data_IF_107209937220
#
_entry.id   IF_107209937220
#
_cell.length_a   1.000
_cell.length_b   1.000
_cell.length_c   1.000
_cell.angle_alpha   90.00
_cell.angle_beta   90.00
_cell.angle_gamma   90.00
#
_symmetry.space_group_name_H-M   'P 1'
#
loop_
_entity.id
_entity.type
_entity.pdbx_description
1 polymer ?
#
# COMPACT_ATOMS: atom_id res chain seq x y z
N UNK A 1 -23.20 -52.46 -31.17
CA UNK A 1 -22.79 -50.37 -30.45
C UNK A 1 -21.53 -51.15 -29.75
N UNK A 2 -21.10 -50.01 -30.30
CA UNK A 2 -19.98 -49.82 -29.11
C UNK A 2 -19.76 -48.86 -28.70
N UNK A 3 -20.04 -48.70 -27.00
CA UNK A 3 -19.91 -47.15 -26.62
C UNK A 3 -18.20 -46.94 -26.70
N UNK A 4 -18.54 -45.55 -27.08
CA UNK A 4 -17.14 -44.92 -26.91
C UNK A 4 -16.97 -43.92 -25.42
N UNK A 5 -16.50 -44.27 -24.47
CA UNK A 5 -16.07 -43.35 -23.47
C UNK A 5 -15.27 -42.59 -23.79
N UNK A 6 -15.82 -41.30 -23.58
CA UNK A 6 -15.26 -39.96 -23.41
C UNK A 6 -14.75 -39.34 -22.25
N UNK A 7 -13.58 -39.82 -22.20
CA UNK A 7 -12.55 -39.06 -21.22
C UNK A 7 -12.55 -37.75 -21.33
N UNK A 8 -13.71 -36.88 -20.37
CA UNK A 8 -13.13 -35.30 -20.28
C UNK A 8 -11.95 -35.46 -18.85
N UNK A 9 -10.97 -34.31 -19.77
CA UNK A 9 -10.14 -34.59 -18.72
C UNK A 9 -10.43 -33.00 -17.93
N UNK A 10 -10.83 -32.33 -17.46
CA UNK A 10 -10.80 -31.32 -16.90
C UNK A 10 -9.55 -30.84 -15.96
N UNK A 11 -8.52 -30.33 -16.94
CA UNK A 11 -7.43 -29.66 -16.47
C UNK A 11 -8.01 -28.49 -15.50
N UNK A 12 -7.65 -28.69 -14.00
CA UNK A 12 -7.67 -27.42 -13.00
C UNK A 12 -6.61 -26.54 -13.67
N UNK A 13 -6.78 -25.67 -14.44
CA UNK A 13 -5.55 -24.87 -14.69
C UNK A 13 -5.35 -23.48 -13.91
N UNK A 14 -6.03 -23.26 -12.62
CA UNK A 14 -6.00 -22.20 -11.97
C UNK A 14 -5.26 -22.24 -11.19
N UNK A 15 -4.33 -23.05 -10.35
CA UNK A 15 -3.09 -22.62 -9.79
C UNK A 15 -1.73 -22.70 -10.24
N UNK A 16 -1.24 -23.16 -11.77
CA UNK A 16 0.03 -23.09 -11.95
C UNK A 16 0.17 -21.84 -12.36
N UNK A 17 -0.76 -21.11 -13.02
CA UNK A 17 -0.50 -19.72 -12.98
C UNK A 17 -0.17 -18.65 -12.26
N UNK A 18 -0.82 -18.70 -10.65
CA UNK A 18 0.03 -17.50 -9.95
C UNK A 18 1.15 -17.98 -9.39
N UNK A 19 1.57 -19.00 -9.43
CA UNK A 19 2.86 -19.68 -8.57
C UNK A 19 4.21 -19.45 -9.50
N UNK A 20 3.93 -19.88 -10.99
CA UNK A 20 4.99 -19.13 -12.03
C UNK A 20 5.44 -17.70 -11.77
N UNK A 21 4.16 -16.91 -11.92
CA UNK A 21 4.65 -15.08 -11.81
C UNK A 21 4.94 -14.81 -10.55
N UNK A 22 5.24 -15.33 -9.34
CA UNK A 22 5.63 -15.20 -8.32
C UNK A 22 7.28 -15.48 -8.27
N UNK A 23 7.30 -16.25 -9.17
CA UNK A 23 8.77 -17.05 -9.17
C UNK A 23 9.50 -15.94 -10.45
N UNK A 24 8.83 -15.61 -11.55
CA UNK A 24 9.18 -14.67 -12.28
C UNK A 24 9.37 -12.79 -11.94
N UNK A 25 8.76 -12.51 -10.87
CA UNK A 25 8.82 -11.51 -9.82
C UNK A 25 9.95 -11.53 -9.72
N UNK A 26 9.89 -12.72 -8.33
CA UNK A 26 11.66 -13.16 -7.87
C UNK A 26 12.79 -12.86 -8.35
N UNK A 27 12.77 -13.43 -9.72
CA UNK A 27 14.30 -14.16 -10.17
C UNK A 27 14.17 -12.61 -10.91
N UNK A 28 13.55 -11.71 -11.35
CA UNK A 28 13.58 -9.94 -12.21
C UNK A 28 14.27 -9.46 -10.93
N UNK A 29 13.64 -9.18 -10.21
CA UNK A 29 13.97 -8.37 -8.48
C UNK A 29 15.33 -9.07 -7.93
N UNK A 30 15.82 -10.19 -8.19
CA UNK A 30 17.08 -11.08 -7.64
C UNK A 30 18.05 -10.30 -9.12
N UNK A 31 17.86 -10.40 -10.22
CA UNK A 31 18.32 -10.41 -10.96
C UNK A 31 19.03 -8.26 -11.14
N UNK A 32 17.94 -7.64 -10.70
CA UNK A 32 18.28 -6.30 -10.79
C UNK A 32 19.12 -5.78 -9.50
N UNK A 33 19.57 -6.40 -8.64
CA UNK A 33 20.03 -6.53 -7.21
C UNK A 33 19.84 -4.80 -6.88
N UNK A 34 18.79 -4.54 -6.71
CA UNK A 34 18.21 -3.52 -5.95
C UNK A 34 17.96 -3.32 -4.41
N UNK A 35 18.60 -4.29 -4.07
CA UNK A 35 18.68 -4.58 -2.40
C UNK A 35 17.14 -4.62 -1.70
N UNK A 36 16.50 -5.74 -2.77
CA UNK A 36 15.36 -5.66 -2.10
C UNK A 36 14.94 -6.50 -0.83
N UNK A 37 14.24 -6.48 0.04
CA UNK A 37 13.49 -7.26 1.32
C UNK A 37 13.65 -8.87 0.40
N UNK A 38 14.13 -9.67 1.40
CA UNK A 38 14.55 -10.99 1.01
C UNK A 38 13.19 -11.51 0.19
N UNK A 39 12.79 -11.59 -0.90
CA UNK A 39 11.38 -11.96 -1.68
C UNK A 39 11.21 -13.31 -1.30
N UNK A 40 12.00 -14.26 -0.84
CA UNK A 40 11.80 -15.63 -0.67
C UNK A 40 10.53 -15.49 0.19
N UNK A 41 10.81 -14.80 1.41
CA UNK A 41 9.36 -14.81 2.22
C UNK A 41 7.95 -13.34 2.21
N UNK A 42 8.40 -13.22 0.68
CA UNK A 42 7.11 -12.43 0.01
C UNK A 42 5.93 -13.95 -0.21
N UNK A 43 5.05 -13.32 -0.17
CA UNK A 43 3.86 -14.17 -0.07
C UNK A 43 2.51 -13.21 -1.15
N UNK A 44 1.87 -13.83 -1.86
CA UNK A 44 0.48 -13.07 -2.82
C UNK A 44 -0.93 -12.93 -1.70
N UNK A 45 -1.08 -11.78 -2.20
CA UNK A 45 -2.81 -11.73 -1.30
C UNK A 45 -3.64 -10.98 -2.22
N UNK A 46 -4.34 -11.96 -3.11
CA UNK A 46 -4.86 -11.44 -4.32
C UNK A 46 -6.09 -12.35 -4.83
N UNK A 47 -7.35 -11.60 -6.00
CA UNK A 47 -8.24 -12.54 -6.07
C UNK A 47 -7.79 -13.43 -7.20
N UNK A 48 -7.90 -15.00 -6.82
CA UNK A 48 -7.14 -16.02 -7.26
C UNK A 48 -7.96 -16.21 -9.09
N UNK A 49 -8.67 -15.11 -9.36
CA UNK A 49 -9.75 -15.04 -10.86
C UNK A 49 -8.89 -14.03 -11.68
N UNK A 50 -7.81 -12.94 -10.54
CA UNK A 50 -7.06 -11.47 -10.89
C UNK A 50 -6.44 -12.33 -12.75
N UNK A 51 -6.35 -11.71 -13.73
CA UNK A 51 -5.34 -12.18 -14.71
C UNK A 51 -4.01 -11.73 -14.52
N UNK A 52 -3.79 -10.44 -14.36
CA UNK A 52 -2.67 -9.86 -14.40
C UNK A 52 -2.47 -8.52 -12.95
N UNK A 53 -2.74 -9.36 -11.43
CA UNK A 53 -2.79 -8.73 -10.16
C UNK A 53 -1.23 -8.21 -10.17
N UNK A 54 -0.44 -8.46 -10.39
CA UNK A 54 1.02 -8.63 -9.82
C UNK A 54 1.90 -9.28 -10.95
N UNK A 55 2.73 -7.88 -11.40
CA UNK A 55 3.64 -8.38 -12.55
C UNK A 55 5.07 -7.49 -12.62
N UNK A 56 6.18 -7.76 -13.03
CA UNK A 56 7.23 -7.50 -13.56
C UNK A 56 7.05 -6.07 -14.41
N UNK A 57 7.41 -5.16 -14.79
CA UNK A 57 7.59 -3.91 -15.26
C UNK A 57 8.99 -3.39 -15.47
N UNK A 58 9.06 -2.83 -17.07
CA UNK A 58 10.88 -2.22 -17.32
C UNK A 58 10.37 -0.73 -17.45
N UNK A 59 9.16 -0.08 -16.59
CA UNK A 59 8.91 1.13 -16.24
C UNK A 59 9.58 0.81 -14.69
N UNK A 60 11.08 1.70 -14.42
CA UNK A 60 12.04 1.64 -13.09
C UNK A 60 12.20 2.99 -13.46
N UNK A 61 12.58 3.06 -11.58
CA UNK A 61 13.93 3.95 -11.14
C UNK A 61 15.20 3.90 -10.57
N UNK A 62 14.86 2.68 -9.94
CA UNK A 62 16.29 1.70 -9.92
C UNK A 62 16.42 0.74 -10.74
N UNK A 63 17.47 0.24 -11.08
CA UNK A 63 17.90 -0.69 -11.88
C UNK A 63 16.89 -0.75 -13.18
N UNK A 64 16.57 -1.99 -13.47
CA UNK A 64 15.84 -2.58 -14.97
C UNK A 64 14.44 -2.68 -14.62
N UNK A 65 13.42 -2.90 -13.16
CA UNK A 65 12.44 -3.47 -13.24
C UNK A 65 11.83 -2.83 -11.86
N UNK A 66 10.59 -2.76 -11.94
CA UNK A 66 9.92 -2.32 -11.11
C UNK A 66 9.16 -3.55 -10.90
N UNK A 67 7.46 -3.58 -9.79
CA UNK A 67 6.68 -4.00 -9.77
C UNK A 67 5.43 -3.32 -9.68
N UNK A 68 4.26 -3.92 -10.74
CA UNK A 68 3.77 -3.44 -11.23
C UNK A 68 2.47 -4.60 -10.56
N UNK A 69 1.54 -3.37 -9.86
CA UNK A 69 0.19 -3.89 -9.02
C UNK A 69 -1.11 -3.25 -10.16
N UNK A 70 -2.18 -4.26 -10.07
CA UNK A 70 -3.36 -3.43 -11.19
C UNK A 70 -4.31 -4.92 -10.03
N UNK A 71 -5.57 -3.61 -9.84
CA UNK A 71 -6.72 -4.02 -9.48
C UNK A 71 -7.79 -3.51 -10.28
N UNK A 72 -9.08 -4.62 -10.71
CA UNK A 72 -9.77 -4.28 -11.26
C UNK A 72 -11.14 -4.82 -10.39
N UNK A 73 -12.56 -3.81 -11.19
CA UNK A 73 -13.63 -4.28 -10.13
C UNK A 73 -14.27 -5.78 -9.88
N UNK A 74 -14.36 -5.82 -8.96
CA UNK A 74 -14.92 -7.75 -8.32
C UNK A 74 -13.73 -8.54 -8.44
N UNK A 75 -12.06 -7.88 -8.49
CA UNK A 75 -11.00 -8.54 -8.17
C UNK A 75 -11.03 -8.85 -6.65
N UNK A 76 -11.82 -9.13 -6.12
CA UNK A 76 -12.14 -9.60 -4.54
C UNK A 76 -11.47 -10.85 -4.35
N UNK A 77 -10.54 -11.39 -3.07
CA UNK A 77 -9.97 -12.38 -2.51
C UNK A 77 -11.44 -12.55 -2.09
N UNK A 78 -10.99 -14.64 -1.61
CA UNK A 78 -11.55 -15.53 -0.81
C UNK A 78 -10.46 -16.31 0.00
N UNK A 79 -10.39 -16.75 1.10
CA UNK A 79 -9.92 -17.37 1.49
C UNK A 79 -10.33 -18.25 2.65
N UNK A 80 -10.65 -19.46 3.72
CA UNK A 80 -11.22 -20.23 4.48
C UNK A 80 -11.68 -18.82 5.42
N UNK A 81 -10.50 -18.02 6.05
CA UNK A 81 -11.09 -17.10 7.43
C UNK A 81 -11.42 -15.91 6.65
N UNK A 82 -11.14 -14.98 5.59
CA UNK A 82 -11.54 -13.92 5.17
C UNK A 82 -12.24 -14.01 3.69
N UNK A 83 -13.44 -12.99 3.67
CA UNK A 83 -14.00 -12.88 2.34
C UNK A 83 -13.54 -11.53 1.64
N UNK A 84 -12.87 -11.01 1.05
CA UNK A 84 -13.15 -9.25 0.58
C UNK A 84 -14.49 -9.12 -0.17
N UNK A 85 -14.68 -10.33 -1.26
CA UNK A 85 -16.17 -10.15 -1.96
C UNK A 85 -17.32 -9.43 -0.67
N UNK A 86 -17.64 -10.14 0.67
CA UNK A 86 -19.02 -9.94 1.54
C UNK A 86 -18.31 -8.58 1.98
N UNK A 87 -17.51 -8.03 2.04
CA UNK A 87 -16.85 -7.16 3.01
C UNK A 87 -16.14 -5.52 1.97
N UNK A 88 -16.78 -5.68 0.84
CA UNK A 88 -16.34 -4.16 0.34
C UNK A 88 -15.09 -4.32 0.25
N UNK A 89 -14.22 -5.30 0.21
CA UNK A 89 -12.85 -4.85 -0.01
C UNK A 89 -12.37 -5.67 -1.76
N UNK A 90 -11.05 -4.90 -1.83
CA UNK A 90 -10.16 -6.20 -3.05
C UNK A 90 -8.83 -5.97 -2.54
N UNK A 91 -7.89 -6.84 -2.81
CA UNK A 91 -6.62 -6.48 -2.83
C UNK A 91 -5.89 -7.06 -3.81
N UNK A 92 -4.10 -6.81 -4.33
CA UNK A 92 -3.52 -7.02 -4.88
C UNK A 92 -2.06 -6.64 -4.08
N UNK A 93 -1.67 -7.61 -2.90
CA UNK A 93 -0.67 -7.12 -1.78
C UNK A 93 0.10 -8.45 -1.91
N UNK A 94 1.73 -7.84 -1.88
CA UNK A 94 2.90 -8.64 -1.52
C UNK A 94 2.96 -8.60 0.06
N UNK A 95 2.96 -10.00 0.84
CA UNK A 95 3.68 -9.19 2.33
C UNK A 95 4.76 -10.34 2.99
N UNK A 96 5.32 -9.55 3.22
CA UNK A 96 6.18 -9.87 4.45
C UNK A 96 5.74 -10.27 6.22
N UNK A 97 6.39 -11.21 6.45
CA UNK A 97 5.14 -11.43 8.28
C UNK A 97 6.70 -11.43 9.40
N UNK A 98 7.55 -11.06 9.19
CA UNK A 98 8.83 -11.50 9.84
C UNK A 98 9.11 -10.68 10.52
N UNK A 99 8.49 -9.36 11.02
CA UNK A 99 9.21 -8.01 11.52
C UNK A 99 9.10 -8.23 13.02
N UNK A 100 10.09 -8.20 13.76
CA UNK A 100 9.99 -7.73 15.11
C UNK A 100 9.40 -6.42 15.43
N UNK A 101 8.55 -6.83 16.50
CA UNK A 101 7.81 -5.64 17.41
C UNK A 101 8.68 -4.57 18.28
N UNK A 102 9.31 -4.96 18.84
CA UNK A 102 10.26 -4.19 19.62
C UNK A 102 11.67 -3.80 19.49
N UNK A 103 11.44 -3.23 17.66
CA UNK A 103 12.59 -3.28 17.42
C UNK A 103 12.71 -1.49 16.29
N UNK A 104 13.81 -1.36 16.17
CA UNK A 104 14.01 0.15 15.28
C UNK A 104 14.21 -0.76 13.78
N UNK A 105 13.42 0.10 12.52
CA UNK A 105 13.47 -0.69 11.29
C UNK A 105 13.44 0.69 10.62
N UNK A 106 14.13 0.80 9.71
CA UNK A 106 14.45 1.74 8.52
C UNK A 106 13.49 0.92 7.07
N UNK A 107 12.96 1.36 6.48
CA UNK A 107 12.35 1.29 5.40
C UNK A 107 12.40 2.44 4.39
N UNK A 108 12.81 1.41 2.68
CA UNK A 108 12.51 2.75 1.56
C UNK A 108 11.23 1.86 0.74
N UNK A 109 11.15 2.66 0.11
CA UNK A 109 10.13 2.80 -1.22
C UNK A 109 10.24 3.60 -2.58
N UNK A 110 9.98 3.44 -2.92
CA UNK A 110 9.73 4.12 -4.84
C UNK A 110 8.48 3.97 -5.02
N UNK A 111 7.56 4.33 -5.03
CA UNK A 111 5.83 4.55 -5.16
C UNK A 111 5.71 5.30 -6.78
N UNK A 112 5.02 5.11 -7.71
CA UNK A 112 4.18 5.83 -8.77
C UNK A 112 3.19 5.66 -8.81
N UNK A 113 2.30 6.45 -9.29
CA UNK A 113 0.72 6.46 -9.33
C UNK A 113 0.65 7.06 -10.79
N UNK A 114 0.15 7.00 -11.89
CA UNK A 114 0.30 7.20 -13.39
C UNK A 114 -0.27 8.40 -12.85
N UNK A 115 -0.27 9.53 -14.06
CA UNK A 115 -1.12 10.50 -14.55
C UNK A 115 -2.63 10.53 -14.27
N UNK A 116 -2.68 9.70 -15.30
CA UNK A 116 -4.41 9.02 -15.40
C UNK A 116 -5.07 7.88 -14.06
N UNK A 117 -4.03 8.20 -13.18
CA UNK A 117 -4.68 6.94 -12.03
C UNK A 117 -6.08 7.38 -11.34
N UNK A 118 -7.09 6.23 -11.52
CA UNK A 118 -8.02 6.52 -11.21
C UNK A 118 -8.36 6.59 -9.72
N UNK A 119 -8.86 7.51 -9.10
CA UNK A 119 -8.79 7.95 -7.66
C UNK A 119 -10.45 7.25 -7.13
N UNK A 120 -10.01 6.15 -6.06
CA UNK A 120 -11.45 5.79 -5.72
C UNK A 120 -11.82 6.44 -4.29
N UNK A 121 -11.67 7.70 -3.77
CA UNK A 121 -12.41 8.28 -3.20
C UNK A 121 -13.49 8.49 -3.40
N UNK A 122 -14.35 8.06 -2.25
CA UNK A 122 -14.26 7.98 -1.03
C UNK A 122 -13.80 6.61 -0.05
N UNK A 123 -13.88 5.33 -1.39
CA UNK A 123 -13.25 4.24 -0.72
C UNK A 123 -12.04 4.67 -0.32
N UNK A 124 -10.98 3.54 1.02
CA UNK A 124 -10.04 3.71 1.04
C UNK A 124 -8.92 2.61 0.16
N UNK A 125 -8.05 3.32 -0.20
CA UNK A 125 -6.88 2.55 -0.87
C UNK A 125 -5.44 2.85 0.25
N UNK A 126 -5.20 1.51 0.78
CA UNK A 126 -3.99 1.75 1.11
C UNK A 126 -2.88 0.91 0.18
N UNK A 127 -1.67 1.59 0.02
CA UNK A 127 -0.31 1.65 -0.33
C UNK A 127 0.47 0.47 0.14
N UNK A 128 0.45 1.22 1.59
CA UNK A 128 1.33 0.04 2.29
C UNK A 128 1.43 0.20 3.21
N UNK A 129 1.33 -0.89 4.15
CA UNK A 129 0.61 -1.13 5.49
C UNK A 129 1.59 -1.66 6.44
N UNK A 130 1.27 -1.89 7.62
CA UNK A 130 2.00 -2.69 8.77
C UNK A 130 0.82 -3.33 9.72
N UNK A 131 0.57 -4.52 9.66
CA UNK A 131 -0.22 -5.26 10.43
C UNK A 131 -0.08 -6.09 11.25
N UNK A 132 -0.41 -6.03 13.03
CA UNK A 132 0.31 -7.44 13.44
C UNK A 132 -0.99 -8.50 13.19
N UNK A 133 -0.62 -9.35 13.44
CA UNK A 133 -1.68 -10.67 13.04
C UNK A 133 -2.69 -10.95 14.00
N UNK A 134 -2.44 -10.97 15.86
CA UNK A 134 -3.24 -11.52 16.55
C UNK A 134 -3.21 -10.18 17.66
N UNK A 135 -4.47 -10.26 18.30
CA UNK A 135 -5.53 -9.76 17.49
C UNK A 135 -5.40 -8.92 15.97
N UNK A 136 -5.52 -9.02 15.15
CA UNK A 136 -5.53 -9.02 13.65
C UNK A 136 -5.45 -7.12 13.53
N UNK A 137 -5.02 -6.09 13.53
CA UNK A 137 -4.82 -4.60 13.45
C UNK A 137 -3.62 -4.41 12.55
N UNK A 138 -4.37 -3.21 11.98
CA UNK A 138 -3.34 -2.22 10.86
C UNK A 138 -3.00 -0.98 11.58
N UNK A 139 -1.27 -1.07 12.04
CA UNK A 139 -0.83 0.00 12.92
C UNK A 139 -0.78 1.11 12.13
N UNK A 140 0.31 1.32 11.07
CA UNK A 140 0.37 2.31 10.10
C UNK A 140 -0.04 1.66 8.49
N UNK A 141 -0.88 3.11 7.97
CA UNK A 141 -0.54 3.03 6.52
C UNK A 141 -0.24 3.96 6.00
N UNK A 142 -0.15 3.47 4.66
CA UNK A 142 0.42 4.82 3.91
C UNK A 142 -0.87 4.81 2.51
N UNK A 143 -1.50 6.02 2.51
CA UNK A 143 -2.78 6.04 2.13
C UNK A 143 -2.83 6.47 0.55
N UNK A 144 -3.40 6.55 -0.88
CA UNK A 144 -3.84 7.24 -1.50
C UNK A 144 -5.32 7.87 -1.25
N UNK A 145 -5.53 9.09 -1.23
CA UNK A 145 -6.52 9.67 -1.23
C UNK A 145 -6.75 10.97 -2.26
N UNK A 146 -7.73 11.46 -2.02
CA UNK A 146 -8.00 12.81 -3.21
C UNK A 146 -7.49 13.98 -2.54
N UNK A 147 -6.50 14.13 -1.66
CA UNK A 147 -5.91 14.77 -1.33
C UNK A 147 -4.29 14.91 -1.49
N UNK A 148 -3.90 13.20 -2.07
CA UNK A 148 -2.80 12.92 -2.42
C UNK A 148 -2.33 11.47 -1.39
N UNK A 149 -0.96 11.28 -1.26
CA UNK A 149 -0.60 10.27 -0.25
C UNK A 149 -0.17 11.00 1.15
N UNK A 150 -1.25 9.99 1.79
CA UNK A 150 -1.26 10.26 3.11
C UNK A 150 -0.73 8.77 4.53
N UNK A 151 -0.15 9.86 5.10
CA UNK A 151 0.38 9.11 6.47
C UNK A 151 -0.67 8.61 7.55
N UNK A 152 -1.11 7.12 8.07
CA UNK A 152 -2.02 7.15 9.01
C UNK A 152 -1.56 6.32 10.18
N UNK A 153 -1.79 6.49 11.22
CA UNK A 153 -1.44 5.67 12.53
C UNK A 153 -2.59 5.68 13.25
N UNK A 154 -2.47 4.20 13.79
CA UNK A 154 -3.89 3.10 14.32
C UNK A 154 -3.50 2.70 15.72
N UNK A 155 -2.09 2.74 15.97
CA UNK A 155 -1.64 2.05 16.91
C UNK A 155 -2.25 2.36 18.43
N UNK A 156 -2.92 3.38 18.38
CA UNK A 156 -3.93 3.60 20.20
C UNK A 156 -5.19 4.31 19.76
N UNK A 157 -6.13 4.90 20.75
CA UNK A 157 -6.99 5.18 20.77
C UNK A 157 -7.11 6.95 20.15
N UNK A 158 -6.17 7.39 20.59
CA UNK A 158 -5.89 9.04 19.55
C UNK A 158 -6.59 8.86 18.38
N UNK A 159 -7.18 9.97 18.15
CA UNK A 159 -7.64 10.78 16.75
C UNK A 159 -6.59 10.34 15.63
N UNK A 160 -7.01 9.67 14.73
CA UNK A 160 -5.82 8.37 13.53
C UNK A 160 -5.47 10.03 12.67
N UNK A 161 -3.80 10.47 13.43
CA UNK A 161 -3.17 11.22 12.69
C UNK A 161 -3.33 10.65 11.61
N UNK A 162 -3.93 11.94 10.09
CA UNK A 162 -3.73 11.31 8.90
C UNK A 162 -3.07 12.62 8.63
N UNK A 163 -1.93 12.76 7.97
CA UNK A 163 -1.02 13.61 7.33
C UNK A 163 -0.48 13.54 6.15
N UNK A 164 -1.17 14.92 5.12
CA UNK A 164 -0.90 14.66 4.00
C UNK A 164 0.92 14.74 3.79
N UNK A 165 1.22 13.68 3.19
CA UNK A 165 2.97 13.58 2.88
C UNK A 165 3.46 14.79 1.51
N UNK A 166 2.19 14.16 0.63
CA UNK A 166 2.56 14.65 -0.90
C UNK A 166 1.16 15.06 -1.50
N UNK A 167 1.04 15.94 -1.90
CA UNK A 167 -0.50 16.44 -3.21
C UNK A 167 -0.49 15.58 -4.10
N UNK A 168 -2.00 15.65 -5.04
CA UNK A 168 -1.69 14.75 -6.21
C UNK A 168 -1.28 15.17 -6.84
N UNK A 169 -1.73 16.64 -6.92
CA UNK A 169 -0.28 17.41 -8.32
C UNK A 169 0.53 16.88 -8.03
N UNK A 170 1.57 17.30 -7.17
CA UNK A 170 3.03 16.52 -7.10
C UNK A 170 3.28 15.00 -7.21
N UNK A 171 2.49 13.99 -6.73
CA UNK A 171 2.29 12.58 -6.53
C UNK A 171 1.89 12.20 -7.77
N UNK A 172 0.95 12.33 -8.60
CA UNK A 172 0.51 11.73 -9.60
C UNK A 172 1.58 11.96 -11.38
N UNK A 173 1.88 10.83 -11.46
CA UNK A 173 2.54 10.61 -12.88
C UNK A 173 4.18 11.19 -12.44
N UNK A 174 4.91 10.86 -11.21
CA UNK A 174 5.80 11.37 -10.84
C UNK A 174 6.18 9.87 -9.78
N UNK A 175 7.65 9.48 -9.99
CA UNK A 175 7.78 8.74 -9.01
C UNK A 175 8.25 9.27 -7.27
N UNK A 176 7.70 8.51 -6.43
CA UNK A 176 7.62 9.51 -5.20
C UNK A 176 8.48 8.54 -4.42
N UNK A 177 9.73 9.04 -3.66
CA UNK A 177 10.68 8.44 -2.92
C UNK A 177 10.16 8.49 -1.00
N UNK A 178 9.97 7.07 -0.76
CA UNK A 178 9.35 7.09 0.61
C UNK A 178 10.76 6.76 1.80
N UNK A 179 10.87 7.22 2.68
CA UNK A 179 11.93 6.46 3.50
C UNK A 179 11.17 6.81 5.21
N UNK A 180 10.74 5.72 5.55
CA UNK A 180 10.36 5.50 6.70
C UNK A 180 10.82 4.68 7.86
N UNK A 181 11.58 5.50 8.95
CA UNK A 181 12.45 5.19 10.20
C UNK A 181 11.14 4.81 11.10
N UNK A 182 11.05 3.42 12.25
CA UNK A 182 9.99 3.12 13.32
C UNK A 182 10.37 2.56 14.16
N UNK A 183 10.73 2.91 15.52
CA UNK A 183 10.88 1.85 16.48
C UNK A 183 9.28 1.12 17.15
N UNK A 184 9.06 -0.05 16.85
CA UNK A 184 7.76 -0.73 16.73
C UNK A 184 7.62 -1.07 18.55
N UNK A 185 7.73 -0.02 19.28
CA UNK A 185 7.77 -0.15 20.75
C UNK A 185 6.49 0.15 21.18
N UNK A 186 5.64 -0.70 22.40
CA UNK A 186 4.62 -0.20 22.56
C UNK A 186 4.54 0.76 23.92
N UNK A 187 5.83 1.22 24.43
CA UNK A 187 6.23 2.54 25.27
C UNK A 187 6.04 3.85 24.45
N UNK A 188 5.10 4.52 24.75
CA UNK A 188 5.41 5.48 23.85
C UNK A 188 6.65 6.45 24.39
N UNK A 189 7.64 6.29 25.70
CA UNK A 189 8.86 7.05 25.65
C UNK A 189 9.94 6.07 24.75
N UNK A 190 9.88 5.06 24.11
CA UNK A 190 10.54 4.21 23.14
C UNK A 190 10.04 4.05 21.76
N UNK A 191 8.32 4.45 21.67
CA UNK A 191 7.99 4.06 20.06
C UNK A 191 8.17 5.80 19.47
N UNK A 192 8.74 5.30 18.37
CA UNK A 192 8.18 6.84 17.13
C UNK A 192 7.83 6.24 15.64
N UNK A 193 7.85 7.63 14.91
CA UNK A 193 8.05 7.11 13.19
C UNK A 193 8.17 8.29 12.92
N UNK A 194 9.23 8.63 11.88
CA UNK A 194 9.65 9.45 10.81
C UNK A 194 9.32 9.01 10.10
N UNK A 195 9.17 9.88 8.84
CA UNK A 195 8.69 9.47 7.43
C UNK A 195 9.31 11.01 6.77
N UNK A 196 10.18 10.46 5.41
CA UNK A 196 10.55 11.89 4.69
C UNK A 196 9.99 11.13 3.61
N UNK A 197 9.88 11.89 2.43
CA UNK A 197 9.64 12.16 1.08
C UNK A 197 9.95 12.95 0.21
N UNK A 198 10.67 12.67 -1.15
CA UNK A 198 11.39 13.11 -1.67
C UNK A 198 12.72 13.70 -1.12
N UNK A 199 13.02 13.28 0.20
CA UNK A 199 14.37 13.88 0.82
C UNK A 199 13.87 14.76 1.97
N UNK A 200 12.54 14.94 2.01
CA UNK A 200 11.80 16.51 3.11
C UNK A 200 11.42 15.46 3.96
N UNK A 201 11.88 15.39 5.55
CA UNK A 201 10.95 15.16 6.64
C UNK A 201 9.34 16.17 6.42
N UNK A 202 8.48 14.75 6.24
CA UNK A 202 7.21 15.06 6.80
C UNK A 202 6.13 14.19 8.16
N UNK A 203 7.08 13.31 8.49
CA UNK A 203 6.34 13.50 9.95
C UNK A 203 7.49 13.13 11.02
N UNK A 204 7.71 13.53 12.18
CA UNK A 204 8.32 13.35 13.29
C UNK A 204 7.38 13.06 14.48
N UNK A 205 6.90 11.75 14.99
CA UNK A 205 6.18 11.64 15.93
C UNK A 205 6.85 10.41 16.86
N UNK A 206 6.56 10.66 18.47
CA UNK A 206 6.98 10.30 19.58
C UNK A 206 5.93 9.77 19.62
N UNK A 207 5.78 8.44 20.54
CA UNK A 207 4.79 7.56 21.31
C UNK A 207 4.59 6.04 20.75
N UNK A 208 3.58 5.29 21.07
CA UNK A 208 3.24 4.26 21.10
C UNK A 208 2.66 4.08 19.45
N UNK A 209 3.86 3.01 19.09
CA UNK A 209 4.00 2.48 17.70
C UNK A 209 2.84 1.13 17.73
N UNK A 210 3.06 0.52 18.90
CA UNK A 210 1.98 -0.81 18.97
C UNK A 210 1.53 -0.68 20.33
N UNK A 211 0.02 -1.09 19.99
CA UNK A 211 -0.64 -1.36 21.89
C UNK A 211 -0.40 -3.21 22.35
N UNK A 212 0.48 -3.87 21.10
CA UNK A 212 0.59 -5.13 22.03
C UNK A 212 1.80 -4.92 22.96
N UNK A 213 1.62 -5.83 24.22
CA UNK A 213 2.09 -5.80 25.08
C UNK A 213 2.88 -7.56 24.90
N UNK A 214 2.30 -8.30 24.07
CA UNK A 214 2.70 -9.72 24.09
C UNK A 214 4.07 -10.43 23.02
N UNK A 215 4.47 -8.91 21.98
CA UNK A 215 5.44 -9.35 21.14
C UNK A 215 4.88 -10.42 20.07
N UNK A 216 3.83 -9.84 19.10
CA UNK A 216 3.25 -10.64 18.17
C UNK A 216 4.80 -10.19 17.13
N UNK A 217 4.46 -10.85 16.21
CA UNK A 217 5.19 -10.26 14.53
C UNK A 217 4.44 -9.47 13.86
N UNK A 218 4.91 -8.07 13.30
CA UNK A 218 4.21 -7.17 12.51
C UNK A 218 4.28 -8.23 10.55
N UNK A 219 3.30 -8.17 9.93
CA UNK A 219 3.79 -7.73 8.83
C UNK A 219 3.76 -6.74 8.02
N UNK A 220 4.72 -6.42 7.27
CA UNK A 220 4.83 -5.23 6.44
C UNK A 220 3.71 -5.80 4.87
N UNK A 221 3.19 -4.93 4.36
CA UNK A 221 2.35 -5.14 3.23
C UNK A 221 2.57 -4.04 2.30
N UNK A 222 2.43 -4.37 0.88
CA UNK A 222 2.67 -3.51 -0.26
C UNK A 222 1.81 -3.81 -1.63
N UNK A 223 1.34 -3.00 -2.27
CA UNK A 223 0.63 -2.54 -3.27
C UNK A 223 -0.89 -2.08 -3.34
N UNK A 224 -2.15 -2.76 -3.32
CA UNK A 224 -3.43 -1.95 -3.91
C UNK A 224 -4.06 -3.01 -2.94
N UNK A 225 -4.85 -2.00 -1.95
CA UNK A 225 -5.50 -2.52 -0.53
C UNK A 225 -6.73 -1.73 -0.69
N UNK A 226 -7.82 -2.13 -1.27
CA UNK A 226 -8.97 -1.09 -0.98
C UNK A 226 -9.85 -1.96 -0.21
N UNK A 227 -11.02 -1.13 0.54
CA UNK A 227 -11.78 -1.02 1.42
C UNK A 227 -12.90 0.37 1.32
N UNK A 228 -14.26 -0.40 1.73
CA UNK A 228 -15.42 0.83 1.77
C UNK A 228 -15.61 0.77 0.41
N UNK A 229 -15.32 -0.38 -0.48
CA UNK A 229 -15.99 0.65 -2.02
C UNK A 229 -17.42 0.81 -2.21
N UNK A 230 -18.35 -0.26 -1.49
CA UNK A 230 -19.60 0.86 -1.42
C UNK A 230 -19.34 2.02 -1.29
N UNK A 231 -18.72 3.00 -0.45
CA UNK A 231 -19.06 4.32 -0.74
C UNK A 231 -18.16 5.11 -1.79
N UNK A 232 -17.68 4.54 -2.91
CA UNK A 232 -17.60 4.88 -3.91
C UNK A 232 -18.62 4.73 -5.20
N UNK A 233 -19.06 3.57 -4.94
CA UNK A 233 -20.49 3.53 -5.70
C UNK A 233 -21.82 4.41 -5.43
N UNK A 234 -21.87 3.99 -3.86
CA UNK A 234 -22.90 5.43 -3.68
C UNK A 234 -22.87 6.98 -3.83
N UNK A 235 -21.33 7.39 -3.51
CA UNK A 235 -21.24 8.55 -3.76
C UNK A 235 -21.51 9.37 -5.31
N UNK A 236 -21.11 8.23 -6.05
CA UNK A 236 -20.77 8.33 -7.82
C UNK A 236 -22.12 8.06 -8.31
N UNK A 237 -23.03 7.09 -7.79
CA UNK A 237 -24.15 6.64 -8.21
C UNK A 237 -23.71 5.35 -9.68
N UNK A 238 -22.44 4.61 -9.35
CA UNK A 238 -21.80 3.59 -10.30
C UNK A 238 -21.74 2.45 -9.63
N UNK A 239 -22.30 1.62 -10.64
CA UNK A 239 -22.08 0.16 -10.23
C UNK A 239 -20.98 -0.62 -10.19
N UNK A 240 -19.91 -0.16 -10.69
CA UNK A 240 -18.58 0.10 -10.99
C UNK A 240 -17.29 1.27 -10.55
N UNK A 241 -16.24 0.55 -9.60
CA UNK A 241 -15.32 1.17 -9.41
C UNK A 241 -14.18 1.24 -10.67
N UNK A 242 -13.59 1.95 -10.99
CA UNK A 242 -12.21 1.93 -12.58
C UNK A 242 -10.88 1.10 -12.09
N UNK A 243 -10.13 0.34 -13.13
CA UNK A 243 -9.45 -0.15 -12.40
C UNK A 243 -8.25 0.80 -12.17
N UNK A 244 -7.25 0.36 -10.96
CA UNK A 244 -6.50 1.00 -10.30
C UNK A 244 -4.92 0.40 -10.91
N UNK A 245 -4.06 1.31 -11.02
CA UNK A 245 -2.47 0.62 -11.38
C UNK A 245 -1.42 1.48 -10.72
N UNK A 246 -0.26 0.86 -9.67
CA UNK A 246 0.55 1.42 -9.47
C UNK A 246 2.12 0.81 -9.87
N UNK A 247 2.99 1.06 -9.69
CA UNK A 247 4.59 0.12 -9.19
C UNK A 247 5.38 0.95 -8.01
N UNK A 248 6.17 -0.14 -7.47
CA UNK A 248 6.55 -0.41 -6.36
C UNK A 248 8.15 -0.50 -6.82
N UNK A 249 8.99 0.30 -6.85
CA UNK A 249 10.54 -0.12 -6.61
C UNK A 249 11.36 0.00 -5.92
N UNK A 250 12.52 -0.16 -5.45
CA UNK A 250 13.77 -0.20 -4.70
C UNK A 250 12.88 -0.29 -3.25
N UNK A 251 11.69 -1.43 -2.68
CA UNK A 251 11.36 -1.73 -1.14
C UNK A 251 12.15 -2.94 -0.99
N UNK A 252 12.76 -1.88 0.26
CA UNK A 252 14.03 -2.21 0.83
C UNK A 252 13.90 -2.25 2.65
N UNK A 253 14.52 -2.91 3.12
CA UNK A 253 14.37 -2.47 5.12
C UNK A 253 15.53 -2.84 5.58
N UNK A 254 16.39 -2.32 6.75
CA UNK A 254 17.12 -2.69 7.60
C UNK A 254 17.08 -2.25 8.63
N UNK A 255 18.17 -3.09 9.65
CA UNK A 255 17.96 -2.03 11.22
C UNK A 255 19.00 -1.11 11.00
N UNK A 256 19.16 -0.26 10.72
CA UNK A 256 20.13 0.68 10.57
C UNK A 256 19.82 1.57 9.56
N UNK A 257 19.54 2.88 9.60
CA UNK A 257 20.23 3.88 8.25
C UNK A 257 21.29 3.61 7.17
N UNK A 258 22.10 3.38 7.86
CA UNK A 258 23.62 3.09 7.06
C UNK A 258 24.05 2.14 6.10
N UNK A 259 22.81 0.65 6.45
CA UNK A 259 22.98 -0.46 5.73
C UNK A 259 21.59 0.04 4.63
N UNK A 260 20.73 0.87 4.99
CA UNK A 260 19.89 0.72 3.87
C UNK A 260 19.90 2.32 2.87
N UNK A 261 20.37 2.86 3.47
CA UNK A 261 21.47 4.31 2.23
C UNK A 261 22.63 4.44 2.70
N UNK A 262 23.62 5.27 2.44
CA UNK A 262 24.51 5.59 3.28
C UNK A 262 24.81 6.89 4.18
N UNK A 263 26.36 6.79 5.13
CA UNK A 263 25.88 7.78 5.71
C UNK A 263 25.70 9.32 5.60
N UNK A 264 26.06 9.82 4.59
CA UNK A 264 25.68 10.80 4.23
C UNK A 264 24.50 11.41 4.83
N UNK A 265 23.95 10.26 3.24
CA UNK A 265 22.16 10.36 3.01
C UNK A 265 21.33 10.71 4.72
N UNK A 266 21.91 9.55 5.46
CA UNK A 266 21.63 9.54 7.26
C UNK A 266 21.94 11.04 7.74
N UNK A 267 22.61 11.09 7.66
CA UNK A 267 22.99 12.20 8.49
C UNK A 267 22.47 13.40 7.96
N UNK A 268 21.69 13.78 6.60
CA UNK A 268 21.46 15.03 5.79
C UNK A 268 19.72 14.50 6.86
N UNK A 269 19.12 13.56 6.30
CA UNK A 269 17.70 12.85 6.62
C UNK A 269 17.49 13.14 8.57
N UNK A 270 18.65 12.88 9.27
CA UNK A 270 18.82 13.30 10.88
C UNK A 270 18.67 14.99 11.06
N UNK A 271 19.13 15.03 10.22
CA UNK A 271 19.23 16.87 10.63
C UNK A 271 18.34 18.00 10.61
N UNK A 272 17.19 17.03 9.75
CA UNK A 272 15.99 17.70 9.53
C UNK A 272 14.49 17.77 10.73
N UNK A 273 14.50 18.84 10.94
CA UNK A 273 13.22 19.10 11.47
C UNK A 273 11.76 19.50 10.99
N UNK A 274 10.91 19.02 11.42
CA UNK A 274 9.10 19.42 10.85
C UNK A 274 8.81 20.07 11.99
N UNK A 275 8.14 21.43 11.67
CA UNK A 275 7.22 22.03 11.86
C UNK A 275 5.73 21.30 12.22
N UNK A 276 5.33 21.00 13.20
CA UNK A 276 4.38 20.08 14.15
C UNK A 276 2.76 20.32 13.57
N UNK A 277 2.71 21.76 12.94
CA UNK A 277 1.58 22.59 12.87
C UNK A 277 0.78 21.88 11.06
N UNK A 278 1.01 20.91 10.71
CA UNK A 278 0.44 20.68 9.63
C UNK A 278 -0.49 19.64 9.38
N UNK A 279 -0.72 19.22 10.95
CA UNK A 279 -1.88 18.02 11.26
C UNK A 279 -3.12 18.51 11.11
N UNK A 280 -3.34 18.38 9.66
CA UNK A 280 -4.64 18.61 9.31
C UNK A 280 -6.06 17.73 9.47
N UNK A 281 -6.94 17.91 10.45
CA UNK A 281 -8.19 17.15 10.42
C UNK A 281 -8.34 16.44 8.83
N UNK A 282 -7.96 15.38 8.46
CA UNK A 282 -7.90 14.91 7.11
C UNK A 282 -9.41 14.32 7.05
N UNK A 283 -9.83 14.04 7.80
CA UNK A 283 -11.13 13.55 7.54
C UNK A 283 -12.27 14.62 7.35
N UNK A 284 -11.73 15.59 7.91
CA UNK A 284 -13.11 16.98 8.10
C UNK A 284 -12.42 17.37 6.40
N UNK A 285 -11.43 17.29 5.37
CA UNK A 285 -10.74 17.89 4.73
C UNK A 285 -11.53 16.64 3.66
N UNK A 286 -11.50 15.57 3.74
CA UNK A 286 -11.68 14.72 2.19
C UNK A 286 -13.44 15.02 2.91
N UNK A 287 -13.88 15.25 3.60
CA UNK A 287 -15.38 15.67 3.39
C UNK A 287 -15.77 17.08 2.78
N UNK A 288 -15.35 17.77 3.25
CA UNK A 288 -15.44 18.79 2.47
C UNK A 288 -15.16 19.16 0.85
N UNK A 289 -13.65 18.05 0.81
CA UNK A 289 -13.42 18.17 -0.65
C UNK A 289 -14.07 17.53 -1.85
N UNK A 290 -14.95 16.43 -0.80
CA UNK A 290 -15.71 15.39 -1.70
C UNK A 290 -16.53 16.01 -2.08
N UNK A 291 -17.30 16.32 -1.07
CA UNK A 291 -18.67 17.64 -1.19
C UNK A 291 -18.53 18.10 -2.49
N UNK A 292 -17.46 19.29 -2.16
CA UNK A 292 -17.04 20.23 -3.63
C UNK A 292 -16.84 19.24 -5.22
N UNK A 293 -16.17 18.26 -5.40
CA UNK A 293 -16.02 17.55 -6.24
C UNK A 293 -17.28 16.70 -6.39
N UNK A 294 -18.25 16.60 -6.06
CA UNK A 294 -19.36 15.88 -6.43
C UNK A 294 -20.25 16.68 -6.77
N UNK A 295 -20.37 18.18 -5.92
CA UNK A 295 -20.60 19.44 -5.99
C UNK A 295 -20.78 19.42 -8.20
N UNK A 296 -18.93 19.53 -8.11
CA UNK A 296 -18.68 20.00 -9.60
C UNK A 296 -18.53 18.92 -10.95
N UNK A 297 -18.55 17.52 -10.16
CA UNK A 297 -19.30 16.68 -11.16
C UNK A 297 -20.61 16.76 -11.98
N UNK A 298 -21.37 16.91 -10.88
CA UNK A 298 -22.62 16.95 -11.11
C UNK A 298 -22.98 17.97 -12.18
N UNK A 299 -22.41 19.48 -11.71
CA UNK A 299 -22.68 20.43 -12.57
C UNK A 299 -21.87 20.45 -13.95
N UNK A 300 -21.07 19.92 -14.11
CA UNK A 300 -20.22 19.45 -15.61
C UNK A 300 -21.03 18.57 -16.43
N UNK A 301 -22.07 17.78 -15.73
CA UNK A 301 -23.09 16.78 -16.24
C UNK A 301 -24.02 17.48 -16.33
N UNK A 302 -24.21 18.18 -16.41
CA UNK A 302 -25.82 19.14 -16.22
C UNK A 302 -25.15 20.04 -17.49
N UNK A 303 -24.05 20.50 -17.75
CA UNK A 303 -23.66 21.49 -18.91
C UNK A 303 -23.46 20.48 -20.08
N UNK A 304 -23.80 19.33 -20.46
CA UNK A 304 -23.04 18.70 -21.47
C UNK A 304 -24.15 17.56 -22.26
N UNK A 305 -25.23 17.90 -21.19
CA UNK A 305 -27.06 17.42 -21.65
C UNK A 305 -27.44 18.64 -22.36
#
# INVERSE_FOLDING_TARGET
MRCILIIIFIFSFTNVYSKSKITDIKKAIKEDNDGLLNLESFHHLNAPHAINPVSVSNFSIIGKNSIRFESNHGECGKEPNWNDCTTERERTELYYSEISWKSERWYKFYIFLPKNYNSIAPALVSLIQWKRKKPSKVLIMFRHSHAGLVFNRNADTFPDSNIILKPNKKLLGNWTEIIFNTNWHPDPKKGFAKVWVDGELKVDFKGRMNDDKKGQKLSLRYGLYSSKLDRYRKAFNKSKYPQRIIYFDGVSSNNTCKKLLNETSCKNLNSQNVNIYNIYDYRRLDKEMLDKRVLKITKSSFDKL
#
